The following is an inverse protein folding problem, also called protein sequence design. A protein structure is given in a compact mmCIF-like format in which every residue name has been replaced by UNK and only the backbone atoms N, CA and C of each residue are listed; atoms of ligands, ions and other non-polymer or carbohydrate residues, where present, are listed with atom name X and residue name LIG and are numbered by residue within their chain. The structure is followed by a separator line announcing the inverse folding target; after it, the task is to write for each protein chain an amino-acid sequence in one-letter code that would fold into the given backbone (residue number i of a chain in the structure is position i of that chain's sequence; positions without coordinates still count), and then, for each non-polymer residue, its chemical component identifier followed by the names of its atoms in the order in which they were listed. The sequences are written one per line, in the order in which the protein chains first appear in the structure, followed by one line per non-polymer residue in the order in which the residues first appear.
data_IF_935360064238
#
_entry.id   IF_935360064238
#
_cell.length_a   1.000
_cell.length_b   1.000
_cell.length_c   1.000
_cell.angle_alpha   90.00
_cell.angle_beta   90.00
_cell.angle_gamma   90.00
#
_symmetry.space_group_name_H-M   'P 1'
#
loop_
_entity.id
_entity.type
_entity.pdbx_description
1 polymer ?
#
# COMPACT_ATOMS: atom_id res chain seq x y z
N UNK A 1 -3.93 -10.40 -7.55
CA UNK A 1 -3.19 -9.90 -8.43
C UNK A 1 -2.54 -8.56 -8.50
N UNK A 2 -1.17 -8.44 -8.91
CA UNK A 2 -0.52 -7.40 -9.40
C UNK A 2 -1.37 -6.15 -9.46
N UNK A 3 -1.19 -5.19 -8.79
CA UNK A 3 -1.79 -3.67 -9.30
C UNK A 3 -0.55 -2.20 -8.52
N UNK A 4 -0.54 -1.45 -9.78
CA UNK A 4 0.49 -0.18 -9.41
C UNK A 4 -0.14 0.35 -8.22
N UNK A 5 0.39 0.74 -7.14
CA UNK A 5 0.29 1.91 -6.48
C UNK A 5 0.30 3.25 -6.63
N UNK A 6 -0.88 4.28 -6.51
CA UNK A 6 -1.58 5.22 -7.43
C UNK A 6 -1.74 6.22 -6.71
N UNK A 7 -1.38 6.02 -5.04
CA UNK A 7 -1.50 6.93 -4.11
C UNK A 7 -1.32 6.53 -2.46
N UNK A 8 -1.47 7.08 -1.59
CA UNK A 8 -1.33 7.12 -0.48
C UNK A 8 -2.40 8.04 0.19
N UNK A 9 -3.38 7.10 1.92
CA UNK A 9 -3.40 8.50 2.62
C UNK A 9 -3.43 7.59 3.50
N UNK A 10 -3.82 8.36 5.13
CA UNK A 10 -4.40 7.86 6.25
C UNK A 10 -5.24 7.82 6.23
N UNK A 11 -5.95 6.53 6.75
CA UNK A 11 -7.43 6.15 7.54
C UNK A 11 -7.70 6.92 8.42
N UNK A 12 -9.20 6.93 9.07
CA UNK A 12 -9.43 7.39 10.48
C UNK A 12 -8.45 6.73 11.56
N UNK A 13 -7.78 6.24 11.52
CA UNK A 13 -6.78 5.71 12.21
C UNK A 13 -5.60 5.84 12.94
N UNK A 14 -5.11 7.20 11.49
CA UNK A 14 -4.07 7.15 11.13
C UNK A 14 -2.62 6.34 10.36
N UNK A 15 -3.81 5.30 9.82
CA UNK A 15 -2.66 4.13 9.18
C UNK A 15 -2.75 4.61 7.59
N UNK A 16 -1.03 4.41 7.31
CA UNK A 16 -0.66 4.48 6.24
C UNK A 16 -1.53 3.13 5.01
N UNK A 17 -2.79 3.41 4.23
CA UNK A 17 -3.06 2.88 3.27
C UNK A 17 -2.47 3.61 2.08
N UNK A 18 -2.24 2.93 0.43
CA UNK A 18 -2.01 2.54 -0.33
C UNK A 18 -3.29 2.36 -1.47
N UNK A 19 -3.76 3.53 -2.23
CA UNK A 19 -4.32 3.22 -2.95
C UNK A 19 -4.17 2.78 -4.62
N UNK A 20 -5.01 1.72 -4.93
CA UNK A 20 -4.18 0.68 -5.87
C UNK A 20 -5.20 1.09 -7.13
N UNK A 21 -4.30 0.82 -8.45
CA UNK A 21 -4.82 1.70 -9.63
C UNK A 21 -6.01 0.78 -9.79
N UNK A 22 -6.44 -0.23 -9.53
CA UNK A 22 -7.84 -1.55 -9.65
C UNK A 22 -9.07 -0.59 -9.06
N UNK A 23 -8.42 0.14 -8.35
CA UNK A 23 -9.66 0.73 -7.36
C UNK A 23 -9.45 0.46 -5.78
N UNK A 24 -8.92 -0.62 -5.41
CA UNK A 24 -9.01 -1.19 -4.22
C UNK A 24 -7.82 -0.59 -3.50
N UNK A 25 -7.70 -0.93 -2.02
CA UNK A 25 -7.32 -0.12 -0.80
C UNK A 25 -6.18 -1.24 -0.38
N UNK A 26 -5.30 -1.06 -0.13
CA UNK A 26 -4.47 -1.90 1.01
C UNK A 26 -3.54 -1.16 2.12
N UNK A 27 -3.91 -1.67 3.22
CA UNK A 27 -2.85 -1.10 4.54
C UNK A 27 -1.14 -2.02 4.17
N UNK A 28 -0.07 -0.51 4.25
CA UNK A 28 0.70 -0.67 4.00
C UNK A 28 2.18 -0.31 5.36
N UNK A 29 1.11 -0.55 6.52
CA UNK A 29 1.97 -0.36 7.73
C UNK A 29 3.76 -0.85 8.32
N UNK A 30 4.35 -0.47 8.79
CA UNK A 30 5.63 -0.81 9.10
C UNK A 30 5.64 -1.29 10.70
N UNK A 31 5.56 -2.52 11.24
CA UNK A 31 5.73 -3.34 12.28
C UNK A 31 6.38 -4.59 12.33
N UNK A 32 7.65 -3.91 12.26
CA UNK A 32 8.86 -5.10 12.87
C UNK A 32 8.77 -5.99 14.20
N UNK A 33 8.87 -7.29 14.36
CA UNK A 33 9.37 -8.15 12.94
C UNK A 33 9.14 -8.24 11.84
N UNK A 34 7.34 -8.28 12.24
CA UNK A 34 6.39 -8.86 11.40
C UNK A 34 6.29 -8.07 10.07
N UNK A 35 6.25 -7.16 10.08
CA UNK A 35 6.16 -6.43 8.23
C UNK A 35 7.40 -5.34 8.35
N UNK A 36 7.92 -5.63 7.37
CA UNK A 36 9.25 -4.71 7.67
C UNK A 36 8.64 -3.89 5.99
N UNK A 37 8.36 -2.43 6.46
CA UNK A 37 8.35 -1.75 5.04
C UNK A 37 8.38 -0.14 5.47
N UNK A 38 9.90 0.02 5.22
CA UNK A 38 10.14 1.36 5.78
C UNK A 38 10.28 2.65 5.17
N UNK A 39 10.27 2.36 3.37
CA UNK A 39 9.23 2.93 2.51
C UNK A 39 8.34 3.51 3.25
N UNK A 40 7.41 3.01 4.03
CA UNK A 40 6.19 4.10 4.30
C UNK A 40 6.51 5.24 5.77
N UNK A 41 7.18 4.92 6.08
CA UNK A 41 7.72 6.04 7.41
C UNK A 41 8.46 7.56 6.73
N UNK A 42 8.20 7.15 5.79
CA UNK A 42 8.38 8.96 5.16
C UNK A 42 8.00 8.91 3.90
N UNK A 43 7.73 10.38 3.56
CA UNK A 43 7.09 10.85 2.50
C UNK A 43 7.91 10.56 1.27
N UNK A 44 9.07 10.65 1.32
CA UNK A 44 9.95 10.30 -0.04
C UNK A 44 9.84 9.09 -0.04
N UNK A 45 9.96 8.02 0.76
CA UNK A 45 9.36 6.52 0.98
C UNK A 45 8.33 6.49 -0.23
N UNK A 46 7.31 7.02 0.47
CA UNK A 46 6.26 6.44 -0.11
C UNK A 46 5.66 7.30 -1.74
N UNK A 47 6.69 8.39 -1.95
CA UNK A 47 6.60 8.71 -3.34
C UNK A 47 7.48 8.01 -4.27
N UNK A 48 8.51 7.63 -3.65
CA UNK A 48 9.24 6.29 -4.78
C UNK A 48 8.58 5.42 -4.53
N UNK A 49 7.59 4.85 -4.13
CA UNK A 49 6.75 3.69 -4.46
C UNK A 49 5.45 3.88 -4.86
N UNK A 50 5.68 4.67 -5.62
CA UNK A 50 4.34 5.06 -6.74
C UNK A 50 5.19 4.21 -7.98
N UNK A 51 3.71 3.60 -8.37
CA UNK A 51 4.26 2.45 -9.65
C UNK A 51 4.55 1.54 -8.90
N UNK A 52 4.74 1.28 -7.48
CA UNK A 52 5.50 -0.15 -7.42
C UNK A 52 3.96 -0.93 -7.38
N UNK A 53 4.11 -2.56 -7.96
CA UNK A 53 3.33 -3.55 -7.85
C UNK A 53 2.95 -4.31 -6.47
N UNK A 54 1.84 -4.11 -6.01
CA UNK A 54 1.29 -5.05 -5.06
C UNK A 54 0.13 -5.79 -5.37
N UNK A 55 0.49 -7.14 -4.24
CA UNK A 55 -0.67 -7.48 -4.92
C UNK A 55 -1.53 -7.24 -3.90
N UNK A 56 -2.96 -6.97 -4.98
CA UNK A 56 -4.02 -6.89 -4.43
C UNK A 56 -5.00 -8.04 -4.07
N UNK A 57 -5.54 -8.37 -2.42
CA UNK A 57 -6.02 -9.10 -2.33
C UNK A 57 -7.42 -9.57 -2.62
N UNK A 58 -8.14 -8.18 -2.76
CA UNK A 58 -9.69 -8.09 -3.18
C UNK A 58 -10.02 -8.50 -4.37
N UNK A 59 -8.70 -8.41 -5.81
CA UNK A 59 -8.49 -8.75 -6.63
C UNK A 59 -8.89 -10.14 -6.73
N UNK A 60 -7.41 -10.82 -6.13
CA UNK A 60 -7.21 -12.37 -6.08
C UNK A 60 -8.46 -12.98 -5.80
N UNK A 61 -9.53 -12.18 -4.86
CA UNK A 61 -10.40 -13.29 -4.60
C UNK A 61 -11.89 -13.30 -5.37
N UNK A 62 -11.56 -12.57 -6.36
CA UNK A 62 -12.45 -12.30 -7.97
C UNK A 62 -12.19 -13.66 -8.74
N UNK A 63 -11.28 -14.36 -8.42
CA UNK A 63 -10.62 -15.69 -9.57
C UNK A 63 -11.67 -16.86 -9.42
#
# INVERSE_FOLDING_TARGET
MKRAIVGFHKDEKEDWVADLECGHQQHVRHNPPWQIREWVTTEVGRHNKLGYLLNCKECDKKL
#
